data_IF_340496466833
#
_entry.id   IF_340496466833
#
_cell.length_a   1.000
_cell.length_b   1.000
_cell.length_c   1.000
_cell.angle_alpha   90.00
_cell.angle_beta   90.00
_cell.angle_gamma   90.00
#
_symmetry.space_group_name_H-M   'P 1'
#
loop_
_entity.id
_entity.type
_entity.pdbx_description
1 polymer ?
#
# COMPACT_ATOMS: atom_id res chain seq x y z
N UNK A 1 8.80 3.58 -16.23
CA UNK A 1 9.54 2.34 -15.98
C UNK A 1 10.99 2.66 -15.15
N UNK A 2 11.40 1.54 -14.23
CA UNK A 2 12.43 1.47 -13.95
C UNK A 2 13.88 0.90 -14.99
N UNK A 3 14.69 1.99 -15.28
CA UNK A 3 15.53 1.50 -16.39
C UNK A 3 16.37 0.21 -15.82
N UNK A 4 16.40 -1.10 -16.74
CA UNK A 4 17.66 -1.32 -16.31
C UNK A 4 16.98 -2.84 -15.25
N UNK A 5 16.10 -3.06 -14.77
CA UNK A 5 15.68 -3.73 -13.96
C UNK A 5 15.01 -4.65 -14.64
N UNK A 6 14.63 -6.14 -13.79
CA UNK A 6 13.56 -7.08 -13.67
C UNK A 6 12.07 -6.68 -13.33
N UNK A 7 11.22 -6.23 -13.42
CA UNK A 7 9.80 -5.70 -12.49
C UNK A 7 9.01 -6.57 -12.43
N UNK A 8 8.30 -6.91 -11.22
CA UNK A 8 7.05 -7.99 -11.18
C UNK A 8 6.60 -6.86 -10.36
N UNK A 9 4.80 -6.84 -11.30
CA UNK A 9 3.80 -6.66 -10.81
C UNK A 9 2.49 -7.51 -10.61
N UNK A 10 2.36 -7.91 -8.97
CA UNK A 10 1.61 -9.02 -9.46
C UNK A 10 -0.23 -8.36 -8.76
N UNK A 11 -1.02 -8.85 -8.65
CA UNK A 11 -2.10 -9.22 -8.24
C UNK A 11 -2.01 -9.79 -6.54
N UNK A 12 -2.23 -9.16 -5.38
CA UNK A 12 -2.09 -9.75 -3.86
C UNK A 12 -2.95 -10.91 -3.70
N UNK A 13 -2.68 -12.08 -2.85
CA UNK A 13 -3.88 -12.79 -2.69
C UNK A 13 -4.63 -12.26 -2.21
N UNK A 14 -6.06 -12.97 -2.65
CA UNK A 14 -7.85 -12.78 -2.20
C UNK A 14 -7.92 -10.98 -3.09
N UNK A 15 -6.93 -10.83 -3.76
CA UNK A 15 -7.63 -9.48 -4.58
C UNK A 15 -7.43 -10.09 -6.13
N UNK A 16 -9.08 -10.29 -6.81
CA UNK A 16 -8.97 -11.39 -7.67
C UNK A 16 -9.77 -12.44 -7.36
N UNK A 17 -9.35 -13.95 -7.92
CA UNK A 17 -9.74 -15.14 -7.64
C UNK A 17 -9.38 -15.93 -6.56
N UNK A 18 -9.49 -16.34 -4.80
CA UNK A 18 -10.90 -16.37 -4.44
C UNK A 18 -10.99 -14.77 -3.78
N UNK A 19 -12.03 -13.63 -4.09
CA UNK A 19 -12.21 -12.70 -3.50
C UNK A 19 -12.29 -12.28 -2.15
N UNK A 20 -11.33 -11.06 -2.06
CA UNK A 20 -12.14 -9.82 -0.57
C UNK A 20 -11.71 -10.06 0.46
N UNK A 21 -10.59 -10.89 0.68
CA UNK A 21 -9.93 -10.80 1.92
C UNK A 21 -8.69 -9.72 2.15
N UNK A 22 -9.12 -8.65 2.71
CA UNK A 22 -8.18 -7.51 3.29
C UNK A 22 -6.87 -7.64 4.27
N UNK A 23 -6.78 -8.97 4.55
CA UNK A 23 -5.50 -8.97 5.75
C UNK A 23 -4.02 -8.90 5.06
N UNK A 24 -3.96 -7.34 6.23
CA UNK A 24 -2.54 -6.62 6.18
C UNK A 24 -1.59 -7.39 5.97
N UNK A 25 -1.40 -8.76 6.79
CA UNK A 25 -0.11 -9.39 7.08
C UNK A 25 -0.74 -10.29 5.81
N UNK A 26 -1.58 -10.80 5.43
CA UNK A 26 -0.91 -11.61 3.90
C UNK A 26 -0.69 -10.48 3.02
N UNK A 27 -1.14 -9.04 2.84
CA UNK A 27 -0.42 -8.59 1.97
C UNK A 27 1.01 -8.45 2.15
N UNK A 28 1.26 -8.14 3.15
CA UNK A 28 2.97 -8.50 3.73
C UNK A 28 3.77 -9.94 3.22
N UNK A 29 2.95 -10.85 3.21
CA UNK A 29 3.32 -12.04 3.24
C UNK A 29 3.74 -12.09 1.54
N UNK A 30 2.59 -11.70 1.05
CA UNK A 30 2.62 -11.82 -0.70
C UNK A 30 3.82 -10.94 -0.84
N UNK A 31 4.13 -9.75 -0.62
CA UNK A 31 5.85 -9.11 -1.02
C UNK A 31 6.61 -10.36 -0.50
N UNK A 32 6.58 -10.82 0.51
CA UNK A 32 7.98 -11.86 0.98
C UNK A 32 7.99 -13.11 -0.08
N UNK A 33 6.83 -12.98 -1.01
CA UNK A 33 6.51 -14.53 -1.30
C UNK A 33 7.16 -14.03 -2.88
N UNK A 34 6.43 -12.79 -3.47
CA UNK A 34 7.27 -12.00 -4.80
C UNK A 34 8.82 -12.66 -4.62
N UNK A 35 9.04 -11.87 -3.71
CA UNK A 35 10.99 -11.77 -3.31
C UNK A 35 11.22 -13.06 -3.65
N UNK A 36 10.79 -13.93 -2.68
CA UNK A 36 11.03 -15.58 -2.85
C UNK A 36 10.94 -16.43 -4.49
N UNK A 37 9.86 -16.19 -5.19
CA UNK A 37 9.87 -16.02 -6.48
C UNK A 37 10.95 -15.48 -7.27
N UNK A 38 10.58 -14.15 -7.18
CA UNK A 38 11.96 -13.46 -8.13
C UNK A 38 13.83 -14.00 -7.82
N UNK A 39 13.86 -14.89 -6.43
CA UNK A 39 14.85 -15.08 -6.00
C UNK A 39 15.14 -16.76 -6.61
N UNK A 40 14.47 -17.21 -7.10
CA UNK A 40 14.19 -18.49 -7.44
C UNK A 40 14.73 -18.40 -9.17
N UNK A 41 14.26 -17.54 -10.16
CA UNK A 41 14.87 -16.86 -11.31
C UNK A 41 16.35 -16.91 -11.55
N UNK A 42 16.62 -17.28 -12.52
CA UNK A 42 17.99 -17.11 -13.18
C UNK A 42 18.61 -16.29 -13.86
N UNK A 43 17.27 -15.28 -14.06
CA UNK A 43 17.74 -13.80 -14.78
C UNK A 43 17.65 -12.75 -13.53
N UNK A 44 17.26 -13.15 -12.42
CA UNK A 44 17.69 -11.85 -11.08
C UNK A 44 18.60 -12.44 -10.15
N UNK A 45 19.38 -11.26 -9.73
CA UNK A 45 20.11 -11.42 -8.51
C UNK A 45 19.60 -11.38 -7.19
N UNK A 46 19.76 -12.39 -6.30
CA UNK A 46 18.56 -12.69 -5.02
C UNK A 46 19.22 -11.62 -4.27
N UNK A 47 20.80 -11.02 -3.94
CA UNK A 47 21.14 -10.33 -3.51
C UNK A 47 20.80 -8.57 -3.83
N UNK A 48 20.28 -8.72 -4.95
CA UNK A 48 19.78 -6.98 -5.63
C UNK A 48 18.35 -7.12 -5.93
N UNK A 49 17.57 -7.21 -4.67
CA UNK A 49 15.94 -6.82 -4.89
C UNK A 49 15.40 -6.12 -4.25
N UNK A 50 15.25 -5.08 -4.71
CA UNK A 50 14.06 -3.99 -4.12
C UNK A 50 12.57 -4.06 -4.06
N UNK A 51 12.04 -3.38 -3.50
CA UNK A 51 10.52 -3.65 -3.17
C UNK A 51 9.79 -2.28 -3.25
N UNK A 52 9.02 -2.04 -3.95
CA UNK A 52 8.08 -0.73 -4.32
C UNK A 52 6.32 -1.14 -4.01
N UNK A 53 6.14 0.01 -2.55
CA UNK A 53 4.90 0.33 -2.02
C UNK A 53 4.46 1.07 -2.35
N UNK A 54 3.24 0.97 -3.30
CA UNK A 54 2.11 2.26 -3.46
C UNK A 54 0.34 2.50 -2.98
N UNK A 55 0.67 3.37 -2.23
CA UNK A 55 -0.61 3.55 -1.63
C UNK A 55 -0.64 2.72 -0.22
N UNK A 56 -1.72 1.76 0.20
CA UNK A 56 -1.51 0.78 1.38
C UNK A 56 -0.59 -0.02 1.16
N UNK A 57 0.03 -0.33 0.06
CA UNK A 57 0.93 -1.57 -0.56
C UNK A 57 2.28 -0.63 0.59
N UNK A 58 2.25 0.47 0.52
CA UNK A 58 3.08 1.82 1.33
C UNK A 58 3.12 1.67 2.60
N UNK A 59 2.03 0.78 3.25
CA UNK A 59 2.60 0.61 4.77
C UNK A 59 3.08 -1.14 4.69
N UNK A 60 2.09 -1.93 3.70
CA UNK A 60 2.76 -3.73 3.96
C UNK A 60 4.20 -4.25 3.70
N UNK A 61 4.39 -3.00 2.81
CA UNK A 61 6.28 -3.12 1.77
C UNK A 61 6.75 -2.69 3.02
N UNK A 62 6.73 -2.01 3.65
CA UNK A 62 8.04 -1.37 5.09
C UNK A 62 7.66 -2.48 6.11
N UNK A 63 6.50 -3.11 6.76
CA UNK A 63 6.29 -4.10 7.44
C UNK A 63 7.01 -5.33 7.35
N UNK A 64 6.76 -5.98 5.79
CA UNK A 64 7.14 -7.05 5.68
C UNK A 64 8.71 -6.82 5.66
N UNK A 65 9.53 -5.63 5.23
CA UNK A 65 10.69 -5.43 5.07
C UNK A 65 11.27 -5.46 6.38
N UNK A 66 10.31 -4.77 7.68
CA UNK A 66 11.10 -5.27 9.13
C UNK A 66 11.43 -6.48 9.42
N UNK A 67 11.77 -7.18 8.71
CA UNK A 67 11.94 -8.91 8.95
C UNK A 67 12.30 -10.13 8.21
N UNK A 68 12.30 -9.11 6.43
CA UNK A 68 12.61 -9.93 5.49
C UNK A 68 13.78 -8.88 4.89
N UNK A 69 15.04 -9.88 5.40
CA UNK A 69 16.29 -9.32 5.04
C UNK A 69 16.58 -9.52 3.43
N UNK A 70 16.09 -9.87 2.91
CA UNK A 70 16.05 -10.35 1.18
C UNK A 70 15.87 -9.05 0.48
N UNK A 71 14.86 -8.33 1.30
CA UNK A 71 14.34 -6.80 0.40
C UNK A 71 16.00 -5.55 1.42
N UNK A 72 16.53 -5.47 0.27
CA UNK A 72 17.87 -4.71 0.08
C UNK A 72 18.00 -3.13 -0.01
N UNK A 73 16.50 -3.21 -0.83
CA UNK A 73 15.96 -1.33 -0.83
C UNK A 73 14.45 -1.38 -0.35
N UNK A 74 14.18 -0.43 0.02
CA UNK A 74 12.79 -0.08 0.47
C UNK A 74 12.08 1.03 0.22
N UNK A 75 11.01 0.94 -1.18
CA UNK A 75 10.62 2.62 -1.63
C UNK A 75 9.06 2.41 -1.28
N UNK A 76 8.35 3.80 -1.30
CA UNK A 76 7.02 3.75 -1.08
C UNK A 76 6.78 5.40 -2.44
N UNK A 77 5.09 5.02 -2.47
CA UNK A 77 4.93 5.97 -3.15
C UNK A 77 3.41 6.31 -2.60
N UNK A 78 3.23 7.60 -1.90
CA UNK A 78 1.74 7.70 -1.12
C UNK A 78 1.71 6.91 -0.07
N UNK A 79 2.50 6.21 0.76
CA UNK A 79 2.14 5.33 1.48
C UNK A 79 1.81 5.78 2.56
N UNK A 80 0.04 5.49 3.29
CA UNK A 80 -0.18 5.54 4.11
C UNK A 80 -0.41 4.13 4.89
N UNK A 81 -0.79 4.12 6.37
CA UNK A 81 -1.29 3.37 6.80
C UNK A 81 -2.76 2.99 6.46
N UNK A 82 -3.04 1.71 6.05
CA UNK A 82 -3.89 1.93 5.21
C UNK A 82 -5.45 1.74 6.10
N UNK A 83 -5.36 1.34 7.22
CA UNK A 83 -6.53 1.27 7.94
C UNK A 83 -7.31 3.12 8.44
N UNK A 84 -6.36 4.11 8.28
CA UNK A 84 -6.62 5.21 8.18
C UNK A 84 -7.91 5.63 7.30
N UNK A 85 -8.14 5.34 6.38
CA UNK A 85 -9.14 5.14 5.44
C UNK A 85 -10.31 5.09 5.74
N UNK A 86 -10.27 4.00 7.01
CA UNK A 86 -11.77 3.87 7.53
C UNK A 86 -11.75 4.31 9.20
N UNK A 87 -10.79 4.30 9.56
CA UNK A 87 -10.90 4.81 11.19
C UNK A 87 -10.69 6.02 11.26
N UNK A 88 -10.26 6.95 10.29
CA UNK A 88 -9.32 8.37 11.42
C UNK A 88 -11.23 9.51 10.65
N UNK A 89 -11.73 8.80 9.83
CA UNK A 89 -13.33 9.80 8.88
C UNK A 89 -14.20 9.45 9.64
N UNK A 90 -14.35 8.19 10.53
CA UNK A 90 -15.39 7.60 11.29
C UNK A 90 -14.73 6.42 12.32
N UNK A 91 -14.23 6.50 13.38
CA UNK A 91 -13.99 6.08 14.08
C UNK A 91 -15.35 5.42 15.00
N UNK A 92 -16.08 5.76 15.61
CA UNK A 92 -17.67 5.32 15.88
C UNK A 92 -18.11 3.81 14.96
N UNK A 93 -18.12 4.43 13.69
CA UNK A 93 -18.67 3.49 12.80
C UNK A 93 -17.33 2.08 12.25
N UNK A 94 -16.33 2.18 12.50
CA UNK A 94 -15.15 1.64 12.37
C UNK A 94 -15.12 0.39 13.53
N UNK A 95 -15.30 1.03 14.75
CA UNK A 95 -15.49 0.41 16.73
C UNK A 95 -16.51 -0.70 15.96
N UNK A 96 -18.18 -0.01 15.49
CA UNK A 96 -19.00 -1.39 15.08
C UNK A 96 -18.75 -2.09 14.05
N UNK A 97 -18.22 -2.15 13.01
CA UNK A 97 -17.50 -2.88 12.19
C UNK A 97 -16.71 -3.76 12.40
N UNK A 98 -15.78 -3.27 13.36
CA UNK A 98 -14.73 -4.44 14.53
C UNK A 98 -16.24 -5.36 15.31
N UNK A 99 -16.78 -5.05 16.23
CA UNK A 99 -17.67 -5.59 16.86
C UNK A 99 -18.40 -6.99 15.68
N UNK A 100 -18.98 -6.65 14.76
CA UNK A 100 -19.68 -7.44 13.98
C UNK A 100 -18.54 -8.20 12.79
N UNK A 101 -17.26 -7.97 13.08
CA UNK A 101 -16.79 -9.21 12.42
C UNK A 101 -16.50 -10.57 12.70
N UNK A 102 -16.36 -10.77 13.92
CA UNK A 102 -16.61 -11.67 14.64
C UNK A 102 -17.97 -12.73 14.27
N UNK A 103 -19.39 -11.87 14.56
CA UNK A 103 -20.25 -12.81 13.65
C UNK A 103 -20.74 -13.11 12.54
N UNK A 104 -19.58 -12.27 11.81
CA UNK A 104 -19.57 -12.69 10.29
C UNK A 104 -18.70 -13.77 10.14
N UNK A 105 -18.06 -13.87 10.72
CA UNK A 105 -17.26 -14.99 10.59
C UNK A 105 -17.90 -16.43 10.94
N UNK A 106 -18.50 -16.16 11.79
CA UNK A 106 -19.31 -17.32 12.09
C UNK A 106 -20.63 -17.55 11.40
N UNK A 107 -21.20 -16.78 10.87
CA UNK A 107 -22.30 -16.96 9.77
C UNK A 107 -21.37 -17.06 8.24
N UNK A 108 -20.26 -17.27 7.93
CA UNK A 108 -19.62 -18.01 6.83
C UNK A 108 -19.59 -18.90 7.11
N UNK A 109 -18.92 -19.65 8.27
CA UNK A 109 -18.47 -20.97 8.10
C UNK A 109 -19.40 -21.88 8.48
N UNK A 110 -21.13 -20.78 8.75
CA UNK A 110 -22.58 -21.86 8.81
C UNK A 110 -22.62 -22.02 6.98
N UNK A 111 -22.00 -21.36 6.23
CA UNK A 111 -22.55 -21.43 4.16
C UNK A 111 -23.44 -20.16 4.25
N UNK A 112 -23.39 -18.88 5.08
CA UNK A 112 -23.87 -17.76 4.71
C UNK A 112 -23.25 -16.94 3.79
N UNK A 113 -23.89 -16.15 3.13
CA UNK A 113 -23.11 -14.78 2.66
C UNK A 113 -21.86 -14.21 3.04
N UNK A 114 -20.51 -14.08 2.55
CA UNK A 114 -19.52 -12.96 3.08
C UNK A 114 -19.91 -11.41 2.84
N UNK A 115 -20.35 -11.28 3.93
CA UNK A 115 -20.98 -9.51 3.90
C UNK A 115 -19.31 -8.67 3.27
N UNK A 116 -19.79 -7.50 2.54
CA UNK A 116 -18.66 -6.88 1.88
C UNK A 116 -19.33 -5.16 2.53
N UNK A 117 -17.64 -5.02 2.66
CA UNK A 117 -17.57 -3.40 3.08
C UNK A 117 -16.85 -2.84 1.49
N UNK A 118 -18.18 -1.65 1.32
CA UNK A 118 -17.34 -0.50 0.31
C UNK A 118 -16.14 0.09 0.43
N UNK A 119 -15.25 0.42 -0.35
CA UNK A 119 -14.06 1.17 -0.18
C UNK A 119 -14.38 2.74 -0.41
N UNK A 120 -15.13 2.89 -1.33
CA UNK A 120 -15.77 3.82 -1.84
C UNK A 120 -16.98 4.04 -1.78
N UNK A 121 -17.41 5.72 -1.61
CA UNK A 121 -19.43 5.75 -1.57
C UNK A 121 -19.65 5.41 -3.33
N UNK A 122 -20.61 5.09 -3.55
CA UNK A 122 -20.96 4.73 -4.88
C UNK A 122 -21.37 5.75 -5.87
N UNK A 123 -21.43 7.50 -5.04
CA UNK A 123 -21.61 8.30 -5.58
C UNK A 123 -21.12 9.80 -5.14
N UNK A 124 -20.04 10.60 -5.70
CA UNK A 124 -19.62 11.67 -4.97
C UNK A 124 -20.37 13.13 -5.48
N UNK A 125 -20.06 13.96 -4.69
CA UNK A 125 -20.64 15.52 -5.12
C UNK A 125 -19.65 16.05 -4.75
N UNK A 126 -20.12 17.89 -4.96
CA UNK A 126 -19.25 18.87 -4.89
C UNK A 126 -19.05 19.13 -3.27
N UNK A 127 -19.77 18.60 -2.44
CA UNK A 127 -19.87 18.64 -0.73
C UNK A 127 -19.00 17.86 -0.16
N UNK A 128 -18.43 16.40 -1.04
CA UNK A 128 -17.43 15.15 -0.83
C UNK A 128 -15.95 15.38 -0.53
N UNK A 129 -14.93 15.13 0.43
CA UNK A 129 -14.13 15.45 0.62
C UNK A 129 -12.94 15.13 -0.81
N UNK A 130 -12.38 16.48 -1.42
CA UNK A 130 -11.34 16.31 -2.41
C UNK A 130 -10.70 14.98 -2.84
N UNK A 131 -10.32 14.24 -1.81
CA UNK A 131 -9.14 13.24 -1.77
C UNK A 131 -10.31 12.17 -2.07
N UNK A 132 -11.69 11.75 -1.76
CA UNK A 132 -12.66 10.98 -2.01
C UNK A 132 -12.63 11.01 -3.05
N UNK A 133 -13.12 12.54 -3.80
CA UNK A 133 -13.34 12.87 -4.89
C UNK A 133 -12.22 11.95 -6.05
N UNK A 134 -11.05 12.32 -5.85
CA UNK A 134 -9.81 11.83 -6.75
C UNK A 134 -9.95 10.45 -6.36
N UNK A 135 -9.94 10.06 -5.72
CA UNK A 135 -10.25 7.86 -5.63
C UNK A 135 -11.36 7.93 -6.25
N UNK A 136 -12.42 8.20 -6.39
CA UNK A 136 -13.68 7.96 -6.81
C UNK A 136 -13.60 7.95 -8.65
N UNK A 137 -12.79 9.40 -8.83
CA UNK A 137 -12.08 9.59 -10.20
C UNK A 137 -11.76 8.39 -10.44
N UNK A 138 -10.98 7.95 -9.82
CA UNK A 138 -9.50 6.87 -10.86
C UNK A 138 -9.67 5.88 -10.35
N UNK A 139 -11.02 5.14 -9.36
CA UNK A 139 -10.75 3.63 -9.26
C UNK A 139 -12.47 3.77 -9.99
N UNK A 140 -13.31 4.24 -10.03
CA UNK A 140 -14.52 4.70 -10.68
C UNK A 140 -14.86 4.96 -11.82
N UNK A 141 -14.22 5.31 -12.67
CA UNK A 141 -14.35 6.03 -14.03
C UNK A 141 -12.76 5.45 -15.35
N UNK A 142 -13.87 5.29 -16.44
CA UNK A 142 -12.51 5.50 -17.11
C UNK A 142 -10.87 5.88 -16.99
N UNK A 143 -10.61 6.78 -16.35
CA UNK A 143 -9.66 7.07 -15.99
C UNK A 143 -8.73 5.71 -15.62
N UNK A 144 -8.74 4.86 -14.47
CA UNK A 144 -8.51 3.69 -14.00
C UNK A 144 -9.44 2.43 -13.84
N UNK A 145 -10.76 2.58 -13.71
CA UNK A 145 -11.43 1.11 -13.84
C UNK A 145 -11.08 -0.03 -14.03
N UNK A 146 -10.91 -0.92 -13.58
CA UNK A 146 -10.10 -2.28 -13.60
C UNK A 146 -11.04 -3.84 -13.00
N UNK A 147 -12.32 -4.28 -14.00
CA UNK A 147 -12.56 -5.28 -13.41
C UNK A 147 -12.27 -6.40 -12.16
N UNK A 148 -11.12 -6.65 -12.47
CA UNK A 148 -10.14 -7.56 -10.90
C UNK A 148 -10.43 -6.36 -9.63
N UNK A 149 -10.45 -5.16 -10.11
CA UNK A 149 -10.49 -3.74 -8.83
C UNK A 149 -12.06 -3.66 -8.40
N UNK A 150 -12.81 -4.75 -7.29
CA UNK A 150 -14.04 -4.96 -7.03
C UNK A 150 -14.27 -3.34 -5.83
N UNK A 151 -13.53 -2.65 -5.16
CA UNK A 151 -13.85 -1.54 -4.46
C UNK A 151 -14.53 -1.78 -2.98
N UNK A 152 -14.12 -3.38 -2.97
CA UNK A 152 -14.60 -3.75 -1.67
C UNK A 152 -13.92 -4.98 -0.60
N UNK A 153 -13.84 -4.67 0.53
CA UNK A 153 -13.43 -6.05 0.98
C UNK A 153 -14.49 -7.05 2.10
N UNK A 154 -14.11 -8.08 2.71
CA UNK A 154 -14.74 -9.03 3.47
C UNK A 154 -15.14 -8.39 4.46
N UNK A 155 -15.90 -8.23 5.00
CA UNK A 155 -16.35 -6.89 6.85
C UNK A 155 -15.73 -7.91 7.29
N UNK A 156 -15.01 -9.50 7.57
CA UNK A 156 -14.32 -10.40 8.32
C UNK A 156 -12.97 -10.05 8.16
N UNK A 157 -12.36 -8.68 7.20
CA UNK A 157 -11.23 -8.08 7.35
C UNK A 157 -10.59 -7.25 8.27
N UNK A 158 -11.93 -6.54 9.27
CA UNK A 158 -11.70 -4.99 9.76
C UNK A 158 -11.25 -6.09 10.75
N UNK A 159 -10.94 -7.20 11.54
CA UNK A 159 -10.69 -7.08 13.18
C UNK A 159 -8.91 -7.40 12.77
N UNK A 160 -8.38 -7.78 11.55
CA UNK A 160 -7.16 -7.59 11.19
C UNK A 160 -6.70 -6.41 10.73
N UNK A 161 -7.50 -5.37 10.47
CA UNK A 161 -6.79 -4.13 9.61
C UNK A 161 -6.84 -3.55 10.94
N UNK A 162 -7.69 -3.67 11.76
CA UNK A 162 -7.83 -2.67 13.24
C UNK A 162 -6.40 -3.00 13.94
N UNK A 163 -5.98 -4.57 14.20
CA UNK A 163 -4.62 -5.16 14.59
C UNK A 163 -3.28 -4.43 13.96
N UNK A 164 -3.88 -4.03 13.44
CA UNK A 164 -2.69 -3.78 12.26
C UNK A 164 -1.77 -2.81 12.25
N UNK A 165 -0.59 -2.33 12.61
CA UNK A 165 -0.38 -0.69 12.29
C UNK A 165 1.35 -0.97 11.29
N UNK A 166 1.04 0.14 10.33
CA UNK A 166 2.15 -0.51 9.22
C UNK A 166 3.87 0.20 9.64
N UNK A 167 3.68 1.03 10.07
CA UNK A 167 5.23 1.66 10.97
C UNK A 167 5.66 1.09 12.40
N UNK A 168 4.83 1.10 12.71
CA UNK A 168 5.67 -0.12 14.14
C UNK A 168 6.65 -0.66 14.26
N UNK A 169 7.51 -0.13 14.52
CA UNK A 169 9.14 -0.92 14.41
C UNK A 169 9.59 -0.75 13.23
N UNK A 170 9.26 0.19 12.00
CA UNK A 170 9.92 0.78 11.10
C UNK A 170 11.85 0.80 10.56
N UNK A 171 11.92 1.24 11.96
CA UNK A 171 13.22 1.46 12.02
C UNK A 171 14.08 0.47 12.64
N UNK A 172 13.87 -1.56 12.20
CA UNK A 172 14.30 -2.35 12.12
C UNK A 172 14.82 -2.73 10.64
N UNK A 173 14.13 -1.84 9.58
CA UNK A 173 14.52 -2.09 8.35
C UNK A 173 15.89 -1.27 8.07
N UNK A 174 16.62 -0.35 9.18
CA UNK A 174 18.09 -0.12 9.04
C UNK A 174 19.10 -1.25 9.22
N UNK A 175 20.15 -1.66 8.49
CA UNK A 175 20.69 -0.30 8.09
C UNK A 175 20.23 -0.09 6.55
N UNK A 176 19.42 -0.91 6.13
CA UNK A 176 19.03 -0.88 5.02
C UNK A 176 18.23 0.01 4.44
N UNK A 177 18.35 0.80 3.49
CA UNK A 177 17.76 1.79 2.90
C UNK A 177 16.31 2.13 2.65
N UNK A 178 15.67 3.18 3.38
CA UNK A 178 13.84 3.73 3.12
C UNK A 178 13.75 4.43 2.18
N UNK A 179 13.50 5.16 0.87
CA UNK A 179 12.84 6.00 0.66
C UNK A 179 10.78 5.96 0.70
N UNK A 180 10.65 6.95 0.93
CA UNK A 180 9.42 7.70 1.32
C UNK A 180 9.25 8.41 0.23
N UNK A 181 7.94 8.37 -0.75
CA UNK A 181 7.75 9.42 -1.94
C UNK A 181 6.22 10.13 -1.76
N UNK A 182 6.22 11.27 -1.04
CA UNK A 182 4.98 11.22 -1.15
C UNK A 182 4.78 13.49 -1.19
N UNK A 183 3.69 13.37 -2.02
CA UNK A 183 2.87 14.86 -2.43
C UNK A 183 2.89 15.93 -1.46
N UNK A 184 3.18 17.22 -1.44
CA UNK A 184 3.15 18.31 -0.43
C UNK A 184 1.54 18.25 -0.53
N UNK A 185 0.65 18.04 -1.28
CA UNK A 185 -0.64 18.31 -0.61
C UNK A 185 -1.53 17.30 -0.55
N UNK A 186 -1.09 15.91 -0.09
CA UNK A 186 -1.27 14.50 0.00
C UNK A 186 -1.98 14.54 1.94
N UNK A 187 -3.05 14.66 2.03
CA UNK A 187 -3.56 13.90 3.48
C UNK A 187 -3.01 13.10 4.27
N UNK A 188 -2.58 12.30 3.27
CA UNK A 188 -1.63 11.07 3.97
C UNK A 188 -0.15 11.13 4.24
N UNK A 189 0.63 12.25 4.15
CA UNK A 189 2.12 12.64 3.92
C UNK A 189 2.71 12.35 4.93
N UNK A 190 1.70 13.06 5.98
CA UNK A 190 2.10 12.64 7.33
C UNK A 190 2.35 11.16 8.31
N UNK A 191 2.35 10.09 7.20
CA UNK A 191 2.06 8.94 7.31
C UNK A 191 3.85 8.78 6.89
N UNK A 192 3.96 9.01 5.93
CA UNK A 192 5.48 9.15 5.35
C UNK A 192 6.57 10.14 6.32
N UNK A 193 6.10 11.21 6.71
CA UNK A 193 7.11 11.83 7.79
C UNK A 193 6.76 10.89 9.29
N UNK A 194 6.56 10.82 9.71
CA UNK A 194 6.13 9.85 10.99
C UNK A 194 7.14 8.68 10.23
N UNK A 195 7.03 8.09 9.42
CA UNK A 195 8.15 6.69 9.50
C UNK A 195 9.24 6.97 8.98
N UNK A 196 9.73 8.36 8.67
CA UNK A 196 11.00 7.99 7.76
C UNK A 196 11.96 8.88 8.83
N UNK A 197 10.98 9.71 10.23
CA UNK A 197 11.32 10.25 11.62
C UNK A 197 11.90 8.80 12.41
N UNK A 198 10.87 7.80 12.36
CA UNK A 198 10.92 6.66 13.07
C UNK A 198 12.29 5.82 12.48
N UNK A 199 12.57 5.49 11.27
CA UNK A 199 13.44 4.70 10.50
C UNK A 199 14.82 5.14 10.44
N UNK A 200 14.83 6.77 11.13
CA UNK A 200 16.26 7.21 11.18
C UNK A 200 17.27 7.35 9.89
N UNK A 201 18.25 7.41 10.17
CA UNK A 201 19.74 8.03 8.88
C UNK A 201 19.47 7.45 7.88
N UNK A 202 18.75 6.10 7.39
CA UNK A 202 18.68 5.29 6.23
C UNK A 202 17.46 5.21 5.90
N UNK A 203 17.16 6.38 6.09
CA UNK A 203 15.43 6.59 5.73
C UNK A 203 15.33 8.08 5.06
N UNK A 204 14.88 8.38 3.64
CA UNK A 204 14.63 9.58 3.08
C UNK A 204 12.99 9.96 3.30
N UNK A 205 12.97 10.94 2.73
CA UNK A 205 11.37 11.42 2.43
C UNK A 205 11.57 11.92 0.81
N UNK A 206 11.36 12.36 0.39
CA UNK A 206 11.32 12.79 -0.88
C UNK A 206 9.83 13.20 -1.37
N UNK A 207 9.74 14.83 -1.56
CA UNK A 207 8.59 15.42 -1.54
C UNK A 207 8.12 15.99 -2.71
N UNK A 208 7.01 15.72 -3.27
CA UNK A 208 7.02 16.31 -4.88
C UNK A 208 6.09 17.71 -4.49
N UNK A 209 6.20 18.69 -4.71
CA UNK A 209 5.29 19.83 -4.63
C UNK A 209 4.10 19.68 -5.11
N UNK A 210 3.19 20.19 -5.04
CA UNK A 210 1.87 20.41 -5.51
C UNK A 210 0.95 18.82 -5.65
N UNK A 211 1.62 17.88 -5.45
CA UNK A 211 1.07 16.84 -5.81
C UNK A 211 0.02 16.52 -4.52
N UNK A 212 -1.15 15.76 -4.85
CA UNK A 212 -2.15 15.38 -4.19
C UNK A 212 -1.47 13.74 -3.81
N UNK A 213 -2.34 13.06 -3.33
CA UNK A 213 -2.31 11.29 -3.21
C UNK A 213 -2.43 10.82 -4.51
N UNK A 214 -3.45 10.79 -5.11
CA UNK A 214 -3.42 10.14 -5.96
C UNK A 214 -3.10 10.80 -7.57
N UNK A 215 -2.66 11.98 -7.45
CA UNK A 215 -2.08 12.64 -8.52
C UNK A 215 -0.69 11.39 -8.56
N UNK A 216 0.50 11.11 -7.63
CA UNK A 216 1.25 10.54 -7.85
C UNK A 216 0.84 8.98 -8.18
N UNK A 217 -0.48 8.89 -8.61
CA UNK A 217 -0.60 6.93 -9.40
C UNK A 217 -0.98 7.25 -10.90
N UNK A 218 -0.50 8.38 -11.62
CA UNK A 218 -0.79 8.35 -13.03
C UNK A 218 -0.98 10.03 -13.64
N UNK A 219 -0.70 10.98 -12.69
CA UNK A 219 -0.25 12.33 -13.63
C UNK A 219 1.15 12.84 -14.01
N UNK A 220 1.16 12.45 -15.10
CA UNK A 220 2.83 11.89 -15.88
C UNK A 220 3.82 12.77 -15.11
N UNK A 221 3.46 14.67 -15.43
CA UNK A 221 4.31 15.61 -14.50
C UNK A 221 4.75 15.34 -12.87
N UNK A 222 3.58 14.75 -12.03
CA UNK A 222 4.46 13.99 -10.83
C UNK A 222 4.83 12.57 -11.16
N UNK A 223 4.17 11.65 -11.38
CA UNK A 223 5.16 10.37 -11.76
C UNK A 223 6.35 10.27 -12.35
N UNK A 224 6.81 11.45 -13.08
CA UNK A 224 7.72 11.17 -13.77
C UNK A 224 9.18 11.92 -12.88
N UNK A 225 9.00 12.57 -12.18
CA UNK A 225 9.66 13.14 -10.53
C UNK A 225 10.24 12.05 -9.75
N UNK A 226 8.75 11.20 -9.36
CA UNK A 226 8.90 10.11 -8.72
C UNK A 226 9.79 8.90 -9.15
N UNK A 227 9.65 8.44 -10.26
CA UNK A 227 10.30 7.39 -10.93
C UNK A 227 11.98 7.74 -11.52
N UNK A 228 11.85 9.16 -11.97
CA UNK A 228 13.16 9.73 -11.93
C UNK A 228 14.45 9.88 -10.32
N UNK A 229 13.34 10.23 -9.51
CA UNK A 229 14.07 9.53 -7.71
C UNK A 229 14.01 7.93 -7.61
N UNK A 230 13.59 7.20 -7.90
CA UNK A 230 13.24 5.84 -7.44
C UNK A 230 14.36 5.13 -8.22
N UNK A 231 14.56 5.64 -9.72
CA UNK A 231 15.54 4.91 -10.76
C UNK A 231 16.61 5.36 -10.19
N UNK A 232 17.06 6.91 -9.66
CA UNK A 232 18.45 7.23 -8.89
C UNK A 232 18.36 6.35 -7.64
N UNK A 233 17.77 5.56 -6.53
CA UNK A 233 17.84 5.04 -5.56
C UNK A 233 18.04 3.48 -5.74
N UNK A 234 17.43 3.41 -6.49
CA UNK A 234 17.46 1.37 -6.98
C UNK A 234 18.71 1.48 -7.24
N UNK A 235 19.33 2.10 -8.29
CA UNK A 235 20.58 1.95 -9.20
C UNK A 235 21.75 2.09 -7.71
N UNK A 236 21.64 3.24 -7.16
CA UNK A 236 22.25 3.71 -5.99
C UNK A 236 22.80 1.97 -5.22
N UNK A 237 21.15 1.32 -4.56
CA UNK A 237 21.30 0.53 -3.82
C UNK A 237 21.07 -0.75 -4.32
N UNK A 238 20.99 -1.07 -5.41
CA UNK A 238 21.19 -2.60 -6.19
C UNK A 238 22.14 -3.05 -7.26
N UNK A 239 23.12 -1.62 -7.22
CA UNK A 239 24.13 -2.20 -8.20
C UNK A 239 24.79 -2.96 -7.18
N UNK A 240 25.22 -3.72 -8.03
CA UNK A 240 26.23 -4.62 -7.09
C UNK A 240 28.02 -4.32 -7.45
#
# INVERSE_FOLDING_TARGET
MLFGCVTLAFDTAYQGEPRGLEDPFQRAEDFRNAVTYLSTREDVDPESIGVLGICASGGYVPFAAQTDHRMKAVATVSGPDATCFFRVPDPEGFAKLVEQAGPARVAEARGGEVPMVPVLPEAVDDSTPKAVREFFDYYKTLRAQHPRSIGKFALRSVDQLDQFDAYTGVGKIAPRPLLMIAGTEAETKGFSDGAVSAAGETAELFEIDGATHVDLYDVEHYVAQAVEKLNAFFAKHLAS
#
